data_IF_224697006721
#
_entry.id   IF_224697006721
#
_cell.length_a   1.000
_cell.length_b   1.000
_cell.length_c   1.000
_cell.angle_alpha   90.00
_cell.angle_beta   90.00
_cell.angle_gamma   90.00
#
_symmetry.space_group_name_H-M   'P 1'
#
loop_
_entity.id
_entity.type
_entity.pdbx_description
1 polymer ?
#
# COMPACT_ATOMS: atom_id res chain seq x y z
N UNK A 1 -2.81 -27.83 -16.94
CA UNK A 1 -1.65 -27.28 -17.50
C UNK A 1 -1.19 -25.90 -16.50
N UNK A 2 -0.46 -26.24 -15.37
CA UNK A 2 -0.39 -25.48 -14.69
C UNK A 2 0.92 -25.19 -14.56
N UNK A 3 1.86 -24.70 -14.49
CA UNK A 3 3.15 -24.47 -14.90
C UNK A 3 3.67 -23.87 -14.19
N UNK A 4 4.74 -24.53 -13.25
CA UNK A 4 5.31 -24.59 -11.78
C UNK A 4 6.97 -23.39 -12.11
N UNK A 5 6.76 -23.01 -12.85
CA UNK A 5 7.88 -22.03 -13.09
C UNK A 5 7.14 -20.67 -13.05
N UNK A 6 7.31 -19.96 -12.60
CA UNK A 6 6.97 -18.44 -12.31
C UNK A 6 8.02 -18.01 -13.21
N UNK A 7 8.07 -17.11 -14.27
CA UNK A 7 9.21 -16.16 -14.66
C UNK A 7 9.36 -14.93 -13.97
N UNK A 8 10.57 -14.34 -13.64
CA UNK A 8 10.83 -12.77 -12.95
C UNK A 8 9.48 -11.79 -13.95
N UNK A 9 9.26 -12.13 -14.76
CA UNK A 9 8.42 -10.95 -15.01
C UNK A 9 7.08 -11.38 -15.46
N UNK A 10 6.38 -12.40 -15.02
CA UNK A 10 5.07 -12.63 -14.31
C UNK A 10 4.54 -12.51 -12.95
N UNK A 11 5.81 -11.77 -12.10
CA UNK A 11 5.74 -11.57 -10.47
C UNK A 11 4.92 -10.53 -10.41
N UNK A 12 3.95 -10.36 -9.54
CA UNK A 12 2.76 -9.64 -9.27
C UNK A 12 4.39 -8.25 -8.58
N UNK A 13 4.07 -7.11 -8.98
CA UNK A 13 4.69 -5.89 -8.21
C UNK A 13 3.98 -4.79 -7.93
N UNK A 14 4.68 -3.82 -6.82
CA UNK A 14 3.54 -3.33 -5.98
C UNK A 14 4.18 -2.75 -5.43
N UNK A 15 3.99 -1.73 -4.37
CA UNK A 15 4.82 -1.06 -3.44
C UNK A 15 4.31 0.81 -3.96
N UNK A 16 4.07 1.82 -3.11
CA UNK A 16 4.14 3.01 -3.33
C UNK A 16 2.30 3.27 -3.04
N UNK A 17 2.12 4.39 -2.89
CA UNK A 17 0.45 5.30 -3.06
C UNK A 17 -0.73 4.41 -2.44
N UNK A 18 -0.92 3.85 -3.67
CA UNK A 18 -1.98 3.11 -3.98
C UNK A 18 -2.10 1.39 -3.61
N UNK A 19 -0.46 1.07 -2.46
CA UNK A 19 -0.33 -0.31 -1.65
C UNK A 19 -0.10 -0.17 -0.86
N UNK A 20 0.62 -0.58 -0.52
CA UNK A 20 1.43 -0.82 0.96
C UNK A 20 1.84 1.00 1.04
N UNK A 21 1.81 1.91 1.95
CA UNK A 21 2.81 3.05 1.93
C UNK A 21 3.91 3.25 2.82
N UNK A 22 4.47 4.13 2.64
CA UNK A 22 6.04 3.95 2.54
C UNK A 22 7.11 2.86 2.15
N UNK A 23 6.59 2.40 1.17
CA UNK A 23 7.48 2.22 -0.04
C UNK A 23 7.66 2.29 -1.07
N UNK A 24 8.40 1.96 -1.84
CA UNK A 24 9.07 2.99 -3.43
C UNK A 24 7.74 2.37 -4.30
N UNK A 25 7.32 2.87 -5.26
CA UNK A 25 6.56 2.65 -6.18
C UNK A 25 6.83 1.06 -7.24
N UNK A 26 6.11 0.34 -6.95
CA UNK A 26 6.38 -1.40 -7.88
C UNK A 26 7.66 -1.89 -7.38
N UNK A 27 8.36 -1.46 -5.85
CA UNK A 27 9.90 -1.80 -5.64
C UNK A 27 9.38 -3.33 -5.38
N UNK A 28 7.91 -3.97 -4.40
CA UNK A 28 7.93 -5.16 -3.99
C UNK A 28 7.97 -6.45 -5.10
N UNK A 29 8.08 -7.36 -5.30
CA UNK A 29 7.96 -8.49 -6.17
C UNK A 29 7.80 -9.54 -5.57
N UNK A 30 6.47 -10.07 -5.55
CA UNK A 30 5.93 -11.54 -5.36
C UNK A 30 4.98 -12.66 -6.14
N UNK A 31 5.15 -13.72 -5.90
CA UNK A 31 3.87 -14.77 -6.82
C UNK A 31 2.79 -14.69 -5.83
N UNK A 32 2.47 -14.35 -4.83
CA UNK A 32 1.69 -13.97 -4.29
C UNK A 32 1.80 -13.08 -3.12
N UNK A 33 0.94 -12.03 -3.22
CA UNK A 33 0.75 -11.45 -1.76
C UNK A 33 -0.81 -11.19 -1.08
N UNK A 34 -0.93 -10.50 0.36
CA UNK A 34 -2.18 -10.20 0.57
C UNK A 34 -1.64 -8.91 1.52
N UNK A 35 -2.75 -7.87 0.93
CA UNK A 35 -2.18 -6.22 1.76
C UNK A 35 -3.35 -6.30 2.39
N UNK A 36 -3.15 -5.78 3.38
CA UNK A 36 -4.51 -5.16 4.40
C UNK A 36 -4.22 -3.81 4.80
N UNK A 37 -4.90 -2.86 4.07
CA UNK A 37 -5.14 -1.16 4.19
C UNK A 37 -6.02 -0.62 4.89
N UNK A 38 -5.25 -0.21 6.27
CA UNK A 38 -6.19 0.47 7.41
C UNK A 38 -6.28 2.33 7.13
N UNK A 39 -7.10 2.59 7.06
CA UNK A 39 -7.21 4.08 7.40
C UNK A 39 -8.04 4.92 8.30
N UNK A 40 -7.71 5.51 9.51
CA UNK A 40 -8.37 6.17 10.48
C UNK A 40 -9.06 7.66 9.97
N UNK A 41 -10.16 8.15 9.86
CA UNK A 41 -9.75 8.97 9.41
C UNK A 41 -11.27 10.24 10.15
N UNK A 42 -10.35 11.06 10.96
CA UNK A 42 -11.29 12.44 11.88
C UNK A 42 -11.53 13.21 11.25
N UNK A 43 -12.97 13.68 11.26
CA UNK A 43 -13.34 14.77 10.68
C UNK A 43 -13.07 15.96 11.72
N UNK A 44 -12.38 17.02 10.96
CA UNK A 44 -12.23 18.10 12.31
C UNK A 44 -12.88 19.39 12.22
N UNK A 45 -13.82 19.13 10.50
CA UNK A 45 -14.74 19.92 9.58
C UNK A 45 -15.19 19.61 8.95
N UNK A 46 -16.65 20.39 8.94
CA UNK A 46 -17.12 19.41 7.48
C UNK A 46 -16.24 19.64 5.97
N UNK A 47 -15.01 19.91 5.55
CA UNK A 47 -14.43 20.54 4.91
C UNK A 47 -12.91 20.01 5.33
N UNK A 48 -12.57 19.03 6.43
CA UNK A 48 -11.33 18.85 6.81
C UNK A 48 -11.46 17.91 7.67
N UNK A 49 -10.37 17.00 7.11
CA UNK A 49 -10.03 15.64 8.25
C UNK A 49 -8.82 15.14 8.40
N UNK A 50 -8.21 14.62 9.03
CA UNK A 50 -7.20 14.01 9.62
C UNK A 50 -7.17 12.65 9.44
N UNK A 51 -6.39 11.56 9.37
CA UNK A 51 -5.95 10.44 9.25
C UNK A 51 -4.78 9.93 9.52
N UNK A 52 -5.15 8.62 9.73
CA UNK A 52 -3.74 7.92 10.28
C UNK A 52 -3.83 6.78 8.73
N UNK A 53 -2.96 5.80 8.70
CA UNK A 53 -2.53 5.04 7.94
C UNK A 53 -1.69 3.90 8.61
N UNK A 54 -2.49 2.51 8.59
CA UNK A 54 -1.76 1.43 8.96
C UNK A 54 -1.76 0.20 7.65
N UNK A 55 -0.70 0.02 6.97
CA UNK A 55 -0.91 -1.64 6.20
C UNK A 55 0.17 -2.19 6.86
N UNK A 56 -0.53 -3.76 6.42
CA UNK A 56 0.00 -4.53 6.79
C UNK A 56 -0.11 -5.67 5.08
N UNK A 57 1.01 -5.83 4.96
CA UNK A 57 1.50 -6.88 3.92
C UNK A 57 2.32 -8.43 4.13
N UNK A 58 1.59 -9.13 3.76
CA UNK A 58 2.55 -10.79 3.82
C UNK A 58 2.65 -10.93 2.08
N UNK A 59 3.88 -11.25 2.02
CA UNK A 59 3.89 -11.55 0.58
C UNK A 59 4.87 -13.01 0.22
N UNK A 60 4.81 -13.59 -0.48
CA UNK A 60 5.31 -15.11 -0.82
C UNK A 60 6.06 -14.40 -2.09
N UNK A 61 7.38 -15.11 -2.42
CA UNK A 61 7.77 -15.08 -3.59
C UNK A 61 8.83 -16.67 -3.80
N UNK A 62 8.17 -17.28 -4.59
CA UNK A 62 8.32 -19.08 -4.68
C UNK A 62 9.32 -18.96 -5.70
N UNK A 63 9.70 -18.26 -6.07
CA UNK A 63 11.25 -17.94 -7.44
C UNK A 63 12.27 -17.69 -6.37
N UNK A 64 12.37 -16.95 -5.27
CA UNK A 64 13.32 -16.56 -4.30
C UNK A 64 13.64 -17.37 -2.59
N UNK A 65 12.08 -18.10 -2.41
CA UNK A 65 11.81 -19.10 -1.73
C UNK A 65 11.84 -18.26 -0.31
N UNK A 66 11.41 -16.89 -0.69
CA UNK A 66 10.85 -15.55 0.27
C UNK A 66 9.68 -15.22 0.80
N UNK A 67 9.49 -15.43 2.24
CA UNK A 67 8.13 -15.05 2.85
C UNK A 67 8.72 -13.57 3.75
N UNK A 68 7.74 -12.41 3.19
CA UNK A 68 7.85 -11.63 4.45
C UNK A 68 6.40 -11.03 4.90
N UNK A 69 6.52 -10.50 6.07
CA UNK A 69 5.42 -9.10 6.49
C UNK A 69 6.29 -7.98 6.75
N UNK A 70 5.46 -7.10 5.78
CA UNK A 70 5.74 -5.56 5.85
C UNK A 70 4.48 -4.86 6.57
N UNK A 71 5.06 -3.79 7.33
CA UNK A 71 4.24 -2.81 7.93
C UNK A 71 4.69 -1.36 7.14
N UNK A 72 3.38 -0.98 6.67
CA UNK A 72 3.70 0.68 6.63
C UNK A 72 2.78 1.58 7.75
N UNK A 73 3.03 2.58 7.65
CA UNK A 73 2.57 3.24 8.77
C UNK A 73 2.52 4.75 8.58
N UNK A 74 1.48 5.75 8.59
CA UNK A 74 1.17 7.10 8.22
C UNK A 74 0.59 7.64 8.62
N UNK A 75 0.34 9.29 8.45
CA UNK A 75 -0.49 10.61 9.18
C UNK A 75 -0.81 10.90 7.89
N UNK A 76 -1.88 12.18 7.51
CA UNK A 76 -1.89 13.01 6.72
C UNK A 76 -3.23 13.59 7.19
N UNK A 77 -3.52 14.35 5.97
CA UNK A 77 -5.07 15.37 5.98
C UNK A 77 -5.43 15.68 4.90
N UNK A 78 -6.97 15.90 4.80
CA UNK A 78 -7.31 15.82 3.84
C UNK A 78 -8.23 17.12 4.05
N UNK A 79 -7.88 18.72 2.75
CA UNK A 79 -9.04 19.56 3.04
C UNK A 79 -9.89 19.69 1.58
N UNK A 80 -11.08 20.16 1.68
CA UNK A 80 -11.95 20.23 0.86
C UNK A 80 -11.81 21.41 0.10
N UNK A 81 -11.63 21.85 -0.83
CA UNK A 81 -11.31 22.84 -1.47
C UNK A 81 -12.53 23.44 -2.17
N UNK A 82 -12.63 24.47 -2.85
CA UNK A 82 -13.60 24.86 -4.52
C UNK A 82 -12.56 24.24 -5.71
N UNK A 83 -11.79 24.00 -5.24
CA UNK A 83 -10.72 23.25 -6.46
C UNK A 83 -10.82 21.62 -6.44
N UNK A 84 -11.38 21.11 -5.46
CA UNK A 84 -11.43 19.85 -5.48
C UNK A 84 -10.41 19.50 -3.81
N UNK A 85 -10.51 18.44 -3.48
CA UNK A 85 -9.93 17.38 -2.63
C UNK A 85 -8.58 17.90 -2.64
N UNK A 86 -7.82 18.38 -1.56
CA UNK A 86 -6.28 18.28 -1.46
C UNK A 86 -6.20 17.49 -0.22
N UNK A 87 -5.05 16.18 -0.41
CA UNK A 87 -4.71 15.55 0.07
C UNK A 87 -3.16 15.32 0.19
N UNK A 88 -2.50 15.33 1.95
CA UNK A 88 -1.27 15.14 1.98
C UNK A 88 -0.96 13.57 2.91
N UNK A 89 -0.11 12.99 2.56
CA UNK A 89 0.03 11.66 3.18
C UNK A 89 1.50 11.61 3.23
N UNK A 90 1.74 11.14 4.75
CA UNK A 90 3.43 11.34 4.73
C UNK A 90 3.20 9.40 5.77
N UNK A 91 4.40 8.67 5.08
CA UNK A 91 4.12 7.04 5.33
C UNK A 91 5.60 6.39 5.03
#
# INVERSE_FOLDING_TARGET
>A
MFSDTYFENELLRFGGINSIRGFEENSLAATAYGLLNLEYRYSLSPSMFVHTITDFCYLENNITEQKEKLYGFGFGFGILTQAGLFRLVYA
#
